data_IF_990156388578
#
_entry.id   IF_990156388578
#
_cell.length_a   1.000
_cell.length_b   1.000
_cell.length_c   1.000
_cell.angle_alpha   90.00
_cell.angle_beta   90.00
_cell.angle_gamma   90.00
#
_symmetry.space_group_name_H-M   'P 1'
#
loop_
_entity.id
_entity.type
_entity.pdbx_description
1 polymer ?
#
# COMPACT_ATOMS: atom_id res chain seq x y z
N UNK A 1 9.85 -18.44 -20.15
CA UNK A 1 10.29 -18.19 -18.87
C UNK A 1 9.66 -16.55 -19.03
N UNK A 2 8.65 -16.76 -18.33
CA UNK A 2 7.29 -15.69 -18.12
C UNK A 2 7.82 -14.92 -16.82
N UNK A 3 7.69 -13.82 -16.96
CA UNK A 3 7.41 -12.75 -16.60
C UNK A 3 7.16 -12.18 -15.13
N UNK A 4 8.06 -12.61 -14.05
CA UNK A 4 8.17 -12.63 -12.62
C UNK A 4 8.27 -11.29 -12.24
N UNK A 5 9.39 -10.63 -13.32
CA UNK A 5 10.02 -9.60 -13.13
C UNK A 5 9.98 -7.99 -13.70
N UNK A 6 8.75 -8.12 -14.38
CA UNK A 6 8.03 -6.87 -15.05
C UNK A 6 6.68 -7.16 -15.09
N UNK A 7 5.94 -5.59 -14.59
CA UNK A 7 4.56 -6.18 -14.65
C UNK A 7 3.89 -4.71 -15.95
N UNK A 8 2.99 -4.99 -16.93
CA UNK A 8 2.43 -4.10 -18.05
C UNK A 8 1.54 -3.69 -17.64
N UNK A 9 1.06 -2.15 -17.17
CA UNK A 9 -0.04 -1.53 -16.51
C UNK A 9 -0.48 -0.64 -17.98
N UNK A 10 -1.94 -0.43 -18.50
CA UNK A 10 -2.44 0.33 -19.17
C UNK A 10 -2.17 2.03 -18.55
N UNK A 11 -2.56 2.77 -19.09
CA UNK A 11 -1.98 4.73 -18.53
C UNK A 11 -3.03 4.81 -17.30
N UNK A 12 -4.48 4.23 -17.46
CA UNK A 12 -5.60 4.14 -16.28
C UNK A 12 -4.92 3.54 -15.15
N UNK A 13 -4.77 2.29 -15.03
CA UNK A 13 -3.97 1.45 -14.07
C UNK A 13 -2.62 2.19 -13.70
N UNK A 14 -1.63 2.36 -14.65
CA UNK A 14 -1.00 3.26 -13.97
C UNK A 14 -1.28 4.53 -13.28
N UNK A 15 -1.72 5.19 -13.30
CA UNK A 15 -2.76 6.18 -13.05
C UNK A 15 -3.00 6.01 -11.66
N UNK A 16 -4.24 5.27 -11.55
CA UNK A 16 -4.78 4.60 -10.19
C UNK A 16 -3.96 4.31 -9.84
N UNK A 17 -2.75 3.31 -9.78
CA UNK A 17 -1.93 3.56 -8.66
C UNK A 17 -1.61 4.88 -8.31
N UNK A 18 -0.88 5.63 -8.75
CA UNK A 18 0.40 6.86 -8.20
C UNK A 18 -1.20 7.22 -7.57
N UNK A 19 -2.21 7.61 -7.90
CA UNK A 19 -3.03 8.38 -7.51
C UNK A 19 -3.42 7.63 -5.76
N UNK A 20 -3.65 6.19 -5.96
CA UNK A 20 -3.82 5.68 -4.87
C UNK A 20 -2.66 5.76 -3.69
N UNK A 21 -1.50 5.85 -4.44
CA UNK A 21 -0.18 6.08 -3.45
C UNK A 21 0.15 7.49 -2.96
N UNK A 22 -0.32 8.41 -3.40
CA UNK A 22 0.13 9.37 -3.13
C UNK A 22 -1.24 10.09 -1.99
N UNK A 23 -2.02 9.83 -2.16
CA UNK A 23 -3.53 9.99 -1.18
C UNK A 23 -3.20 9.54 -0.39
N UNK A 24 -2.67 8.63 0.51
CA UNK A 24 -2.15 8.05 1.78
C UNK A 24 -1.92 9.32 2.78
N UNK A 25 -2.73 8.92 4.22
CA UNK A 25 -1.80 9.77 4.95
C UNK A 25 -0.64 9.64 5.43
N UNK A 26 0.49 9.56 4.28
CA UNK A 26 1.85 9.25 5.39
C UNK A 26 2.59 10.85 5.07
N UNK A 27 2.85 11.30 5.94
CA UNK A 27 3.48 12.81 5.73
C UNK A 27 4.72 12.66 4.77
N UNK A 28 5.43 11.52 4.45
CA UNK A 28 6.50 11.98 3.42
C UNK A 28 6.23 11.84 2.29
N UNK A 29 4.61 11.40 1.84
CA UNK A 29 3.84 11.82 0.55
C UNK A 29 3.46 12.95 -0.19
N UNK A 30 3.73 13.80 0.99
CA UNK A 30 2.96 15.44 0.60
C UNK A 30 4.31 16.16 0.34
N UNK A 31 5.49 16.14 -0.25
CA UNK A 31 6.31 16.52 -0.70
C UNK A 31 6.47 16.06 -2.40
N UNK A 32 6.05 14.56 -2.33
CA UNK A 32 5.94 14.16 -3.96
C UNK A 32 4.95 14.55 -4.00
N UNK A 33 3.32 14.61 -3.67
CA UNK A 33 2.14 14.84 -4.15
C UNK A 33 2.47 16.16 -4.79
N UNK A 34 3.07 17.55 -4.09
CA UNK A 34 2.95 18.55 -4.27
C UNK A 34 3.68 18.59 -5.65
N UNK A 35 4.53 18.02 -5.84
CA UNK A 35 5.86 18.02 -6.54
C UNK A 35 4.93 17.27 -7.73
N UNK A 36 3.65 16.26 -8.34
CA UNK A 36 3.44 15.36 -9.11
C UNK A 36 2.37 16.78 -9.86
N UNK A 37 1.69 17.15 -8.46
CA UNK A 37 0.60 18.36 -8.63
C UNK A 37 0.87 19.56 -9.66
N UNK A 38 1.57 19.78 -8.83
CA UNK A 38 2.40 20.96 -9.72
C UNK A 38 2.74 20.90 -11.25
N UNK A 39 3.77 19.46 -11.42
CA UNK A 39 4.10 19.04 -12.67
C UNK A 39 2.78 18.96 -13.48
N UNK A 40 1.45 18.30 -13.23
CA UNK A 40 0.09 18.23 -13.62
C UNK A 40 -0.20 19.59 -14.34
N UNK A 41 -0.39 20.70 -12.82
CA UNK A 41 -1.08 21.83 -12.96
C UNK A 41 -0.59 22.67 -13.15
N UNK A 42 0.51 22.74 -13.00
CA UNK A 42 1.43 24.28 -13.38
C UNK A 42 1.26 25.04 -11.69
N UNK A 43 1.51 26.30 -11.66
CA UNK A 43 1.61 26.91 -10.40
C UNK A 43 2.76 26.86 -9.33
N UNK A 44 2.64 26.46 -8.17
CA UNK A 44 3.53 27.15 -7.19
C UNK A 44 3.02 26.18 -6.25
N UNK A 45 3.60 25.73 -5.37
CA UNK A 45 3.15 24.95 -3.77
C UNK A 45 4.10 25.04 -3.03
N UNK A 46 2.92 25.52 -1.45
CA UNK A 46 3.99 25.47 -0.34
C UNK A 46 3.70 23.86 0.90
N UNK A 47 4.37 23.28 1.16
CA UNK A 47 3.95 22.63 2.42
C UNK A 47 3.53 23.59 3.37
N UNK A 48 2.53 23.56 4.19
CA UNK A 48 2.42 24.04 5.72
C UNK A 48 0.81 23.87 6.24
N UNK A 49 0.78 24.47 7.44
CA UNK A 49 -0.05 24.77 8.15
C UNK A 49 -1.18 25.68 8.12
N UNK A 50 -2.89 25.25 8.42
CA UNK A 50 -3.20 26.49 8.60
C UNK A 50 -3.48 27.05 9.91
N UNK A 51 -3.16 28.56 10.18
CA UNK A 51 -2.44 29.51 11.59
C UNK A 51 -3.64 29.15 12.51
N UNK A 52 -4.95 28.54 12.21
CA UNK A 52 -6.00 28.57 13.54
C UNK A 52 -6.58 27.09 13.48
N UNK A 53 -5.94 25.99 13.76
CA UNK A 53 -6.22 24.90 13.78
C UNK A 53 -5.21 24.03 14.71
N UNK A 54 -5.49 23.13 15.67
CA UNK A 54 -4.98 22.67 16.94
C UNK A 54 -4.71 21.18 16.68
N UNK A 55 -5.06 20.50 15.31
CA UNK A 55 -5.30 18.97 15.17
C UNK A 55 -3.38 18.51 14.24
N UNK A 56 -3.67 17.58 15.26
CA UNK A 56 -2.52 16.84 14.90
C UNK A 56 -2.49 16.28 13.08
N UNK A 57 -3.47 16.17 12.39
CA UNK A 57 -3.82 16.07 11.17
C UNK A 57 -3.48 17.02 9.67
N UNK A 58 -2.93 18.08 10.74
CA UNK A 58 -2.73 19.20 9.76
C UNK A 58 -0.81 19.34 8.75
N UNK A 59 -0.57 17.78 9.65
CA UNK A 59 0.98 17.21 8.93
C UNK A 59 0.99 17.52 7.58
N UNK A 60 -0.10 16.99 6.84
CA UNK A 60 -0.33 16.94 5.39
C UNK A 60 -1.69 17.46 4.46
N UNK A 61 -0.67 18.43 4.41
CA UNK A 61 -1.62 19.90 4.03
C UNK A 61 -0.35 20.33 2.92
N UNK A 62 -1.07 21.26 1.55
CA UNK A 62 -0.35 21.70 0.92
C UNK A 62 -1.22 23.07 0.85
N UNK A 63 -0.24 24.70 0.65
CA UNK A 63 -0.58 25.60 0.10
C UNK A 63 -0.78 25.54 -1.56
N UNK A 64 -1.65 25.66 -2.79
CA UNK A 64 -1.46 25.80 -3.81
C UNK A 64 -1.65 27.31 -4.65
N UNK A 65 -1.06 27.68 -5.44
CA UNK A 65 -1.74 28.80 -6.33
C UNK A 65 -1.15 28.68 -7.78
N UNK A 66 -2.23 29.00 -8.34
CA UNK A 66 -2.13 28.58 -10.04
C UNK A 66 -0.92 29.93 -10.99
N UNK A 67 -1.42 30.92 -9.99
CA UNK A 67 -0.79 32.41 -10.31
C UNK A 67 -0.56 33.38 -9.56
N UNK A 68 0.45 34.26 -9.56
CA UNK A 68 0.62 34.93 -8.57
C UNK A 68 -0.53 36.18 -7.96
N UNK A 69 -0.87 36.13 -8.92
CA UNK A 69 -2.36 37.60 -9.12
C UNK A 69 -3.07 36.60 -8.35
N UNK A 70 -3.50 35.40 -8.38
CA UNK A 70 -4.75 34.97 -7.65
C UNK A 70 -4.41 34.59 -6.39
N UNK A 71 -5.27 34.00 -5.07
CA UNK A 71 -5.36 33.81 -3.46
C UNK A 71 -5.11 32.25 -3.48
N UNK A 72 -3.94 32.39 -2.69
CA UNK A 72 -3.34 30.83 -2.45
C UNK A 72 -4.65 30.28 -1.89
N UNK A 73 -4.44 28.68 -1.98
CA UNK A 73 -5.84 27.84 -1.95
C UNK A 73 -5.49 26.78 -0.88
N UNK A 74 -5.96 26.39 0.26
CA UNK A 74 -5.31 25.78 0.86
C UNK A 74 -6.20 24.03 0.88
N UNK A 75 -5.42 23.43 0.93
CA UNK A 75 -6.20 21.55 -0.17
C UNK A 75 -5.23 20.93 1.23
N UNK A 76 -6.36 20.01 2.31
CA UNK A 76 -6.12 18.79 2.91
C UNK A 76 -5.61 17.72 2.30
N UNK A 77 -5.26 16.98 2.98
CA UNK A 77 -5.16 15.51 2.45
C UNK A 77 -6.29 14.54 1.96
N UNK A 78 -7.59 15.10 2.19
CA UNK A 78 -8.54 13.96 2.52
C UNK A 78 -9.09 14.71 0.85
N UNK A 79 -8.44 15.90 -0.08
CA UNK A 79 -9.01 16.19 -0.96
C UNK A 79 -7.66 15.43 -2.05
N UNK A 80 -6.33 15.20 -1.83
CA UNK A 80 -5.54 14.67 -2.95
C UNK A 80 -5.74 13.79 -3.18
N UNK A 81 -6.45 12.51 -3.60
CA UNK A 81 -7.18 11.61 -4.15
C UNK A 81 -8.15 12.60 -5.38
N UNK A 82 -8.79 13.60 -5.04
CA UNK A 82 -10.17 13.51 -6.07
C UNK A 82 -9.03 15.18 -7.02
N UNK A 83 -8.38 15.42 -6.30
CA UNK A 83 -6.74 17.02 -6.72
C UNK A 83 -6.69 16.23 -8.17
N UNK A 84 -5.44 14.99 -7.66
CA UNK A 84 -4.80 14.04 -8.32
C UNK A 84 -5.45 13.55 -9.60
N UNK A 85 -6.60 12.76 -9.26
CA UNK A 85 -7.29 12.23 -10.10
C UNK A 85 -7.85 13.39 -11.46
N UNK A 86 -8.45 14.39 -11.02
CA UNK A 86 -8.74 15.42 -11.65
C UNK A 86 -7.42 16.31 -12.50
N UNK A 87 -6.65 16.31 -12.45
CA UNK A 87 -5.29 16.83 -12.96
C UNK A 87 -4.91 15.73 -14.10
N UNK A 88 -4.62 14.80 -13.69
CA UNK A 88 -4.69 13.85 -14.58
C UNK A 88 -5.29 13.59 -15.70
N UNK A 89 -6.89 13.85 -15.31
CA UNK A 89 -7.63 13.73 -16.43
C UNK A 89 -7.19 15.07 -17.44
N UNK A 90 -7.11 15.95 -17.00
CA UNK A 90 -6.82 17.27 -17.93
C UNK A 90 -5.65 17.41 -18.28
N UNK A 91 -4.60 16.85 -17.94
CA UNK A 91 -2.78 17.13 -18.19
C UNK A 91 -3.65 15.91 -19.56
N UNK A 92 -3.97 15.06 -19.62
CA UNK A 92 -4.07 14.02 -20.97
C UNK A 92 -2.74 13.52 -21.14
N UNK A 93 -2.02 13.33 -20.02
CA UNK A 93 -0.50 12.97 -20.12
C UNK A 93 0.15 11.50 -21.51
N UNK A 94 1.05 11.34 -22.20
CA UNK A 94 1.10 10.73 -22.61
C UNK A 94 2.17 9.44 -21.81
N UNK A 95 2.06 8.03 -22.34
CA UNK A 95 2.73 7.26 -22.04
C UNK A 95 4.26 7.01 -21.05
N UNK A 96 4.84 7.88 -21.60
CA UNK A 96 6.29 8.32 -21.45
C UNK A 96 6.28 9.31 -20.25
N UNK A 97 5.50 10.53 -20.18
CA UNK A 97 5.56 11.41 -18.77
C UNK A 97 4.92 10.22 -17.58
N UNK A 98 4.15 9.55 -17.86
CA UNK A 98 3.01 8.92 -17.18
C UNK A 98 4.22 7.75 -16.23
N UNK A 99 4.68 7.27 -17.20
CA UNK A 99 6.35 6.11 -16.96
C UNK A 99 7.17 6.87 -16.34
N UNK A 100 7.40 8.23 -16.08
CA UNK A 100 8.67 9.07 -15.49
C UNK A 100 7.76 9.51 -14.52
N UNK A 101 6.73 9.75 -14.07
CA UNK A 101 5.89 9.99 -12.29
C UNK A 101 5.72 8.83 -12.23
N UNK A 102 5.44 7.28 -12.69
CA UNK A 102 5.30 6.06 -11.98
C UNK A 102 6.34 6.16 -10.88
N UNK A 103 7.99 5.87 -12.08
CA UNK A 103 8.92 5.83 -11.58
C UNK A 103 9.47 6.68 -10.06
N UNK A 104 9.36 7.49 -10.19
CA UNK A 104 9.33 8.58 -9.13
C UNK A 104 8.32 8.40 -7.75
N UNK A 105 7.35 7.88 -7.71
CA UNK A 105 6.18 7.56 -7.16
C UNK A 105 6.38 6.05 -6.54
N UNK A 106 6.92 5.03 -7.33
CA UNK A 106 6.60 4.11 -6.66
C UNK A 106 8.35 3.57 -6.78
N UNK A 107 9.15 4.04 -6.62
CA UNK A 107 10.38 3.87 -6.53
C UNK A 107 11.15 3.04 -7.02
N UNK A 108 10.38 2.76 -8.08
CA UNK A 108 10.88 1.47 -9.65
C UNK A 108 11.61 1.89 -10.77
N UNK A 109 12.10 1.02 -11.54
CA UNK A 109 12.31 1.87 -12.77
C UNK A 109 10.91 1.66 -14.00
N UNK A 110 10.13 1.95 -14.35
CA UNK A 110 9.24 2.23 -15.28
C UNK A 110 9.57 3.02 -16.64
N UNK A 111 9.03 2.15 -17.89
CA UNK A 111 8.95 3.00 -19.63
C UNK A 111 7.56 3.00 -19.89
N UNK A 112 7.85 3.58 -20.94
CA UNK A 112 6.53 3.47 -22.46
C UNK A 112 7.19 2.08 -22.81
N UNK A 113 6.07 1.66 -23.07
CA UNK A 113 6.41 0.58 -24.34
C UNK A 113 4.61 -0.30 -24.82
N UNK A 114 4.99 -0.77 -25.86
CA UNK A 114 3.96 -2.04 -26.44
C UNK A 114 4.23 -3.43 -25.95
N UNK A 115 2.92 -3.99 -25.23
CA UNK A 115 3.01 -5.22 -25.20
C UNK A 115 2.53 -5.94 -26.30
N UNK A 116 2.46 -7.67 -25.76
CA UNK A 116 2.33 -8.87 -27.09
C UNK A 116 1.25 -8.37 -27.85
N UNK A 117 -0.05 -7.64 -27.36
CA UNK A 117 -1.11 -7.55 -28.30
C UNK A 117 -0.93 -5.83 -29.10
N UNK A 118 0.06 -5.48 -29.11
CA UNK A 118 0.04 -4.07 -29.49
C UNK A 118 -0.32 -3.11 -28.91
N UNK A 119 -0.88 -3.37 -27.86
CA UNK A 119 -1.75 -2.06 -26.79
C UNK A 119 -0.21 -1.19 -26.09
N UNK A 120 0.04 -0.02 -26.34
CA UNK A 120 0.93 1.61 -25.58
C UNK A 120 0.56 0.65 -23.99
N UNK A 121 1.41 0.94 -23.26
CA UNK A 121 0.77 1.43 -22.08
C UNK A 121 2.71 1.73 -21.34
N UNK A 122 2.85 1.18 -19.57
CA UNK A 122 3.85 1.27 -18.74
C UNK A 122 4.08 -0.11 -18.67
N UNK A 123 5.43 -0.76 -18.82
CA UNK A 123 6.44 -1.71 -18.17
C UNK A 123 6.94 -1.28 -17.17
N UNK A 124 6.83 -1.99 -15.93
CA UNK A 124 7.60 -1.52 -14.97
C UNK A 124 8.18 -2.60 -14.06
N UNK A 125 9.44 -2.50 -13.98
CA UNK A 125 10.84 -3.43 -13.26
C UNK A 125 10.43 -3.75 -11.83
N UNK A 126 9.51 -4.12 -11.04
CA UNK A 126 8.68 -4.26 -9.96
C UNK A 126 9.92 -4.32 -8.96
N UNK A 127 11.51 -5.08 -9.24
CA UNK A 127 12.22 -5.71 -8.17
C UNK A 127 11.73 -6.90 -6.92
N UNK A 128 10.77 -7.21 -7.31
CA UNK A 128 10.12 -8.02 -6.13
C UNK A 128 10.72 -8.99 -6.17
N UNK A 129 11.42 -9.96 -6.99
CA UNK A 129 12.37 -11.11 -6.70
C UNK A 129 13.49 -10.53 -6.26
N UNK A 130 13.96 -9.77 -5.96
CA UNK A 130 14.85 -9.12 -5.10
C UNK A 130 14.84 -9.51 -3.15
N UNK A 131 13.30 -9.40 -2.98
CA UNK A 131 12.44 -9.78 -1.91
C UNK A 131 12.63 -11.05 -1.60
N UNK A 132 13.34 -11.13 0.18
CA UNK A 132 13.28 -12.65 0.82
C UNK A 132 13.23 -12.10 2.29
N UNK A 133 12.39 -12.69 2.60
CA UNK A 133 12.18 -12.92 4.35
C UNK A 133 13.26 -13.16 5.01
N UNK A 134 14.19 -12.29 5.89
CA UNK A 134 15.36 -12.97 6.78
C UNK A 134 14.67 -13.38 8.20
N UNK A 135 13.13 -13.31 7.98
CA UNK A 135 12.70 -13.44 9.27
C UNK A 135 13.17 -13.11 10.49
N UNK A 136 13.47 -11.61 10.20
CA UNK A 136 14.00 -10.42 11.47
C UNK A 136 12.65 -10.59 12.49
N UNK A 137 11.14 -10.30 11.79
CA UNK A 137 9.97 -10.17 12.64
C UNK A 137 9.40 -8.83 12.48
N UNK A 138 9.99 -7.89 12.11
CA UNK A 138 9.92 -6.45 12.11
C UNK A 138 8.47 -6.37 11.30
N UNK A 139 8.18 -6.92 10.16
CA UNK A 139 6.50 -6.66 9.54
C UNK A 139 5.33 -7.60 10.40
N UNK A 140 5.76 -8.43 10.58
CA UNK A 140 4.81 -8.96 11.75
C UNK A 140 4.49 -8.76 13.14
N UNK A 141 5.50 -8.30 13.63
CA UNK A 141 5.57 -7.72 15.16
C UNK A 141 4.89 -6.05 15.32
N UNK A 142 5.48 -5.05 14.22
CA UNK A 142 5.30 -3.70 14.32
C UNK A 142 4.24 -3.17 13.17
N UNK A 143 3.87 -4.00 12.24
CA UNK A 143 2.41 -3.52 11.18
C UNK A 143 1.48 -4.11 12.09
N UNK A 144 0.34 -2.67 12.36
CA UNK A 144 -0.64 -3.30 12.64
C UNK A 144 -1.26 -4.18 11.66
N UNK A 145 -1.55 -4.24 10.10
CA UNK A 145 -1.82 -5.32 9.63
C UNK A 145 -1.29 -6.80 9.44
N UNK A 146 -0.38 -6.75 10.68
CA UNK A 146 0.37 -8.41 10.69
C UNK A 146 -0.97 -8.72 12.13
N UNK A 147 -1.29 -8.11 12.71
CA UNK A 147 -2.86 -8.29 13.72
C UNK A 147 -3.70 -8.03 13.77
N UNK A 148 -4.68 -7.01 12.95
CA UNK A 148 -5.70 -6.24 13.18
C UNK A 148 -5.94 -6.72 11.44
N UNK A 149 -6.16 -7.81 11.00
CA UNK A 149 -6.75 -8.11 9.71
C UNK A 149 -7.73 -8.77 9.52
N UNK A 150 -7.77 -9.07 8.38
CA UNK A 150 -9.03 -9.97 7.90
C UNK A 150 -8.68 -11.19 7.15
N UNK A 151 -9.19 -12.02 7.18
CA UNK A 151 -9.17 -13.79 6.13
C UNK A 151 -10.52 -13.14 5.32
N UNK A 152 -9.50 -13.36 4.47
CA UNK A 152 -10.64 -13.04 2.58
C UNK A 152 -11.69 -15.05 3.37
N UNK A 153 -12.37 -14.82 2.15
CA UNK A 153 -13.47 -16.87 1.82
C UNK A 153 -12.43 -17.42 1.16
N UNK A 154 -11.39 -17.39 0.55
CA UNK A 154 -10.88 -18.48 0.28
C UNK A 154 -9.63 -18.50 1.29
N UNK A 155 -9.11 -17.51 2.56
CA UNK A 155 -8.40 -18.51 3.48
C UNK A 155 -9.51 -19.08 4.22
N UNK A 156 -10.43 -18.99 4.68
CA UNK A 156 -11.46 -19.68 5.40
C UNK A 156 -11.73 -21.22 4.66
N UNK A 157 -12.13 -21.48 3.77
CA UNK A 157 -12.32 -22.37 2.93
C UNK A 157 -11.41 -23.23 2.64
N UNK A 158 -9.75 -22.59 2.71
CA UNK A 158 -8.85 -23.36 2.66
C UNK A 158 -8.36 -24.11 4.17
N UNK A 159 -8.75 -23.54 4.98
CA UNK A 159 -8.27 -23.19 6.58
C UNK A 159 -9.74 -25.10 7.13
N UNK A 160 -10.65 -24.36 6.49
CA UNK A 160 -11.61 -25.68 6.80
C UNK A 160 -11.30 -27.23 5.72
N UNK A 161 -10.79 -27.06 4.75
CA UNK A 161 -10.31 -28.22 3.99
C UNK A 161 -8.80 -28.78 4.61
N UNK A 162 -8.16 -27.61 5.08
CA UNK A 162 -6.78 -28.20 5.45
C UNK A 162 -6.94 -28.80 6.70
N UNK A 163 -8.30 -29.09 7.63
CA UNK A 163 -8.70 -29.58 9.10
C UNK A 163 -8.01 -28.69 9.75
N UNK A 164 -7.51 -27.28 9.99
CA UNK A 164 -6.88 -26.26 10.51
C UNK A 164 -8.39 -25.46 11.64
N UNK A 165 -8.98 -26.12 12.22
CA UNK A 165 -9.79 -26.19 13.23
C UNK A 165 -8.94 -24.65 14.03
N UNK A 166 -7.63 -25.11 14.57
CA UNK A 166 -6.90 -24.38 15.33
C UNK A 166 -6.80 -23.40 15.06
N UNK A 167 -6.69 -23.00 13.75
CA UNK A 167 -6.67 -21.15 12.38
C UNK A 167 -8.30 -20.80 13.30
N UNK A 168 -9.23 -21.55 12.58
CA UNK A 168 -10.67 -21.15 12.53
C UNK A 168 -11.09 -20.84 14.02
N UNK A 169 -11.01 -21.15 15.11
CA UNK A 169 -10.95 -20.63 16.75
C UNK A 169 -10.48 -18.98 16.81
N UNK A 170 -9.69 -18.88 16.12
CA UNK A 170 -8.95 -17.27 16.09
C UNK A 170 -9.67 -16.44 15.40
N UNK A 171 -10.79 -17.15 14.40
CA UNK A 171 -11.63 -15.73 13.50
C UNK A 171 -12.63 -15.95 14.38
N UNK A 172 -13.44 -14.22 13.55
CA UNK A 172 -14.40 -14.00 14.77
C UNK A 172 -15.29 -13.22 12.67
N UNK A 173 -16.45 -14.02 12.70
CA UNK A 173 -17.20 -13.53 11.62
C UNK A 173 -18.01 -12.23 12.38
N UNK A 174 -18.24 -11.37 11.40
CA UNK A 174 -18.71 -10.30 11.46
C UNK A 174 -20.38 -10.29 11.42
N UNK A 175 -20.65 -11.51 10.55
CA UNK A 175 -22.36 -11.61 10.35
C UNK A 175 -22.25 -13.10 10.14
N UNK A 176 -22.95 -13.81 11.02
CA UNK A 176 -23.16 -15.39 11.13
C UNK A 176 -23.55 -16.14 10.00
N UNK A 177 -23.99 -15.43 9.37
CA UNK A 177 -24.34 -16.21 7.77
C UNK A 177 -23.35 -15.99 6.27
N UNK A 178 -22.36 -14.91 6.83
CA UNK A 178 -21.85 -13.80 6.20
C UNK A 178 -20.44 -14.63 6.19
N UNK A 179 -19.66 -15.79 5.72
CA UNK A 179 -18.44 -16.25 5.64
C UNK A 179 -17.68 -15.70 4.01
N UNK A 180 -17.58 -14.62 3.76
CA UNK A 180 -17.05 -13.48 2.65
C UNK A 180 -15.60 -12.69 3.50
N UNK A 181 -16.03 -12.55 4.59
CA UNK A 181 -15.16 -11.49 5.25
C UNK A 181 -14.94 -12.02 7.00
N UNK A 182 -13.61 -12.66 7.44
CA UNK A 182 -13.64 -12.61 8.98
C UNK A 182 -12.71 -11.92 9.44
N UNK A 183 -12.94 -11.51 11.04
CA UNK A 183 -11.68 -10.40 11.62
C UNK A 183 -10.65 -11.98 12.06
N UNK A 184 -9.61 -11.24 12.10
CA UNK A 184 -8.36 -11.90 12.96
C UNK A 184 -7.40 -10.87 13.58
N UNK A 185 -6.90 -10.92 15.02
CA UNK A 185 -7.33 -12.58 15.72
C UNK A 185 -7.51 -12.04 16.54
N UNK A 186 -8.88 -12.49 17.02
CA UNK A 186 -9.49 -12.81 18.47
C UNK A 186 -9.34 -13.96 18.97
N UNK A 187 -8.93 -14.04 20.46
CA UNK A 187 -8.73 -14.84 21.25
C UNK A 187 -10.13 -15.80 21.59
N UNK A 188 -10.00 -17.06 21.27
CA UNK A 188 -10.92 -17.50 21.66
C UNK A 188 -10.92 -17.99 22.96
N UNK A 189 -10.23 -17.78 24.21
CA UNK A 189 -10.25 -17.70 25.60
C UNK A 189 -11.46 -16.49 26.47
N UNK A 190 -10.83 -15.26 25.48
CA UNK A 190 -11.19 -13.85 25.94
C UNK A 190 -12.48 -13.15 25.22
N UNK A 191 -12.24 -13.30 23.59
CA UNK A 191 -13.11 -12.99 22.94
C UNK A 191 -12.70 -11.66 22.11
N UNK A 192 -11.40 -11.44 22.67
CA UNK A 192 -10.41 -10.00 22.54
C UNK A 192 -9.45 -9.84 21.31
N UNK A 193 -9.36 -8.76 20.81
CA UNK A 193 -8.54 -8.55 20.44
C UNK A 193 -7.36 -8.94 20.10
N UNK A 194 -6.22 -9.74 19.95
CA UNK A 194 -4.62 -10.08 20.63
C UNK A 194 -3.68 -8.95 19.82
N UNK A 195 -2.88 -8.30 21.03
CA UNK A 195 -2.04 -7.34 20.72
C UNK A 195 -1.04 -7.98 20.33
N UNK A 196 -0.86 -9.17 19.71
CA UNK A 196 0.05 -9.71 19.11
C UNK A 196 -0.22 -11.24 18.45
N UNK A 197 0.38 -11.56 17.22
CA UNK A 197 0.03 -12.39 16.11
C UNK A 197 0.11 -13.68 17.30
N UNK A 198 -0.71 -14.78 17.55
CA UNK A 198 -0.94 -15.75 18.26
C UNK A 198 0.09 -16.87 17.55
N UNK A 199 0.38 -16.96 16.12
CA UNK A 199 1.23 -17.16 15.17
C UNK A 199 2.63 -17.39 15.25
N UNK A 200 3.28 -16.23 15.48
CA UNK A 200 4.39 -15.77 15.76
C UNK A 200 5.31 -16.25 16.80
N UNK A 201 6.29 -17.17 16.92
CA UNK A 201 7.24 -17.54 17.64
C UNK A 201 8.76 -16.91 17.42
N UNK A 202 9.29 -16.70 18.49
CA UNK A 202 10.71 -16.10 18.54
C UNK A 202 11.51 -17.60 18.68
N UNK A 203 12.06 -17.76 17.62
CA UNK A 203 13.57 -19.23 17.69
C UNK A 203 14.39 -19.03 18.95
N UNK A 204 14.64 -20.27 19.88
CA UNK A 204 15.13 -19.63 20.80
C UNK A 204 16.54 -19.50 20.46
N UNK A 205 17.23 -18.36 20.88
CA UNK A 205 18.96 -17.97 21.25
C UNK A 205 19.02 -18.01 19.87
N UNK A 206 18.07 -17.01 19.14
CA UNK A 206 18.37 -16.31 17.71
C UNK A 206 17.39 -15.42 17.69
N UNK A 207 17.93 -14.12 16.86
CA UNK A 207 16.98 -13.28 16.82
C UNK A 207 16.52 -13.51 15.30
N UNK A 208 15.61 -14.10 15.32
CA UNK A 208 14.80 -14.97 14.16
C UNK A 208 13.32 -15.33 14.32
N UNK A 209 12.33 -15.05 13.53
CA UNK A 209 11.06 -15.21 13.95
C UNK A 209 10.49 -15.96 13.24
N UNK A 210 9.80 -16.96 13.55
CA UNK A 210 8.67 -17.98 12.82
C UNK A 210 7.21 -18.49 12.87
N UNK A 211 6.35 -17.88 11.90
CA UNK A 211 5.29 -18.14 11.80
C UNK A 211 5.11 -19.62 11.89
N UNK A 212 4.21 -20.44 12.50
CA UNK A 212 3.66 -21.47 12.80
C UNK A 212 2.74 -22.22 11.91
N UNK A 213 1.81 -20.90 10.90
CA UNK A 213 1.34 -21.45 9.69
C UNK A 213 1.74 -20.79 8.56
N UNK A 214 3.32 -20.91 8.43
CA UNK A 214 3.71 -20.65 7.47
C UNK A 214 3.33 -20.66 6.09
N UNK A 215 2.82 -22.05 5.40
CA UNK A 215 2.09 -22.73 4.45
C UNK A 215 1.18 -21.94 4.16
N UNK A 216 0.33 -22.28 5.27
CA UNK A 216 -0.95 -21.47 4.82
C UNK A 216 -1.49 -20.05 5.73
N UNK A 217 -0.42 -19.28 5.46
CA UNK A 217 -0.87 -17.86 5.94
C UNK A 217 -2.00 -17.05 5.33
N UNK A 218 -2.66 -16.55 6.06
CA UNK A 218 -3.75 -15.59 5.51
C UNK A 218 -3.34 -15.09 4.08
N UNK A 219 -4.01 -14.48 3.06
CA UNK A 219 -3.73 -13.96 2.15
C UNK A 219 -3.05 -12.58 1.94
N UNK A 220 -3.55 -11.85 3.10
CA UNK A 220 -3.07 -10.48 3.91
C UNK A 220 -2.01 -10.65 3.72
N UNK A 221 -1.25 -11.73 4.55
CA UNK A 221 0.07 -12.07 5.38
C UNK A 221 1.02 -12.44 3.99
N UNK A 222 0.55 -13.28 2.95
CA UNK A 222 1.40 -13.66 1.60
C UNK A 222 1.42 -12.59 0.86
N UNK A 223 0.66 -11.72 0.28
CA UNK A 223 0.93 -10.41 -0.21
C UNK A 223 1.82 -9.58 0.51
N UNK A 224 2.68 -9.38 1.73
CA UNK A 224 3.49 -8.88 1.86
C UNK A 224 5.09 -8.71 1.60
N UNK A 225 5.53 -8.36 1.17
CA UNK A 225 5.24 -6.48 0.81
C UNK A 225 4.54 -6.43 -0.06
N UNK A 226 3.48 -5.64 -0.85
CA UNK A 226 2.69 -5.32 -1.76
C UNK A 226 3.80 -4.39 -2.77
N UNK A 227 4.64 -3.85 -2.70
CA UNK A 227 5.50 -3.75 -3.43
C UNK A 227 6.80 -3.13 -2.66
N UNK A 228 8.07 -3.00 -3.72
CA UNK A 228 9.42 -2.08 -3.27
C UNK A 228 9.42 -1.36 -2.16
N UNK A 229 8.28 0.01 -2.84
CA UNK A 229 8.19 1.07 -1.89
C UNK A 229 7.83 0.84 -0.56
N UNK A 230 6.67 -0.53 -0.43
CA UNK A 230 6.25 -0.87 0.83
C UNK A 230 6.66 -0.97 1.54
N UNK A 231 7.88 -2.39 1.05
CA UNK A 231 8.62 -2.78 1.73
C UNK A 231 9.51 -1.86 2.39
N UNK A 232 9.95 -0.94 2.01
CA UNK A 232 10.97 -0.13 2.32
C UNK A 232 10.61 1.28 3.23
N UNK A 233 9.52 1.65 3.35
CA UNK A 233 9.05 2.74 3.53
C UNK A 233 8.47 1.73 5.41
N UNK A 234 7.82 0.94 5.30
CA UNK A 234 7.56 -0.37 6.00
C UNK A 234 9.17 -1.11 7.31
N UNK A 235 9.97 -0.31 6.54
CA UNK A 235 11.68 -1.21 7.69
C UNK A 235 11.69 -2.45 7.33
N UNK A 236 11.08 -3.00 6.12
CA UNK A 236 11.59 -4.33 6.04
C UNK A 236 13.24 -4.77 5.87
N UNK A 237 13.41 -5.66 6.30
CA UNK A 237 15.12 -6.01 6.15
C UNK A 237 15.39 -7.04 5.10
N UNK A 238 14.46 -7.31 4.18
CA UNK A 238 14.51 -8.13 3.20
C UNK A 238 14.32 -8.21 1.97
N UNK A 239 14.59 -6.55 1.83
CA UNK A 239 14.71 -5.74 0.86
C UNK A 239 15.99 -5.16 0.76
#
# INVERSE_FOLDING_TARGET
>A
MTGRHKKFLNPEEAVTEIVKDLSSSEPDQVKLFADVYVFLTGGKTWPGRHKESSDFTEQISIWYQTDRNQKKVFYNWHRFRELLAGAFLKAKLGTTDIAKIYSRVMWVNSYSGTNERGEDGIWVETEMEKFKCVQCGNCCLNLNDAICTTADREDLIRWEKEGRWDILDWVSFLLEDDRTLADLWISPRTGEEVTRCPWLRKLPKKDKYKCRIHNTKPAHCKKYPKSKKHALTTGCKGF
#
